data_IF_814384167311
#
_entry.id   IF_814384167311
#
_cell.length_a   1.000
_cell.length_b   1.000
_cell.length_c   1.000
_cell.angle_alpha   90.00
_cell.angle_beta   90.00
_cell.angle_gamma   90.00
#
_symmetry.space_group_name_H-M   'P 1'
#
loop_
_entity.id
_entity.type
_entity.pdbx_description
1 polymer ?
#
# COMPACT_ATOMS: atom_id res chain seq x y z
N UNK A 1 39.12 84.29 14.83
CA UNK A 1 37.51 84.83 14.56
C UNK A 1 36.45 83.46 14.78
N UNK A 2 36.15 82.91 15.60
CA UNK A 2 35.13 82.32 15.62
C UNK A 2 35.08 81.23 16.90
N UNK A 3 34.82 81.79 17.99
CA UNK A 3 34.26 81.18 19.28
C UNK A 3 33.02 80.28 18.90
N UNK A 4 33.12 78.99 19.41
CA UNK A 4 31.99 78.13 19.04
C UNK A 4 31.80 77.43 20.54
N UNK A 5 31.65 77.79 21.85
CA UNK A 5 31.34 77.15 22.79
C UNK A 5 30.45 76.25 22.49
N UNK A 6 30.19 74.65 22.77
CA UNK A 6 29.64 73.38 22.52
C UNK A 6 29.07 73.54 23.66
N UNK A 7 27.83 74.06 23.45
CA UNK A 7 26.66 73.68 24.99
C UNK A 7 26.61 72.16 25.50
N UNK A 8 26.85 72.15 26.39
CA UNK A 8 26.52 70.74 27.53
C UNK A 8 25.13 70.82 27.38
N UNK A 9 24.21 70.40 26.77
CA UNK A 9 23.13 70.14 27.46
C UNK A 9 22.75 69.12 28.31
N UNK A 10 23.04 69.32 29.96
CA UNK A 10 22.37 68.51 30.81
C UNK A 10 20.81 68.49 30.84
N UNK A 11 21.19 67.35 30.09
CA UNK A 11 19.68 66.96 30.09
C UNK A 11 19.24 66.69 31.57
N UNK A 12 18.24 67.56 31.93
CA UNK A 12 17.63 67.22 33.31
C UNK A 12 16.50 66.27 33.15
N UNK A 13 16.77 65.13 34.31
CA UNK A 13 16.03 64.05 33.29
C UNK A 13 14.76 64.22 35.08
N UNK A 14 13.27 64.97 34.52
CA UNK A 14 12.08 65.15 34.75
C UNK A 14 11.82 63.69 35.02
N UNK A 15 11.89 63.51 36.15
CA UNK A 15 11.23 62.21 37.06
C UNK A 15 9.87 61.72 36.73
N UNK A 16 9.48 60.93 36.03
CA UNK A 16 8.23 59.98 35.80
C UNK A 16 7.25 60.19 37.05
N UNK A 17 5.67 60.71 35.95
CA UNK A 17 4.82 60.70 36.29
C UNK A 17 3.90 59.41 37.21
N UNK A 18 3.46 59.37 38.45
CA UNK A 18 3.17 58.12 38.57
C UNK A 18 1.88 58.09 37.61
N UNK A 19 0.90 58.99 37.10
CA UNK A 19 0.13 58.43 35.69
C UNK A 19 0.97 58.02 34.61
N UNK A 20 1.96 58.62 34.99
CA UNK A 20 3.10 57.92 33.35
C UNK A 20 3.41 56.48 33.52
N UNK A 21 3.47 56.07 34.36
CA UNK A 21 4.07 54.71 35.09
C UNK A 21 2.67 53.33 34.58
N UNK A 22 1.64 54.07 35.57
CA UNK A 22 0.41 53.56 35.23
C UNK A 22 0.15 53.37 33.65
N UNK A 23 -0.03 54.33 32.90
CA UNK A 23 -0.32 54.62 31.09
C UNK A 23 0.44 53.53 30.53
N UNK A 24 2.00 53.64 31.08
CA UNK A 24 3.07 52.58 30.57
C UNK A 24 2.61 51.15 30.90
N UNK A 25 2.34 50.97 32.24
CA UNK A 25 2.20 49.43 32.54
C UNK A 25 1.17 48.78 31.56
N UNK A 26 0.13 49.70 31.80
CA UNK A 26 -1.30 49.04 30.91
C UNK A 26 -1.02 48.76 29.55
N UNK A 27 -0.64 49.59 28.92
CA UNK A 27 0.03 49.30 27.29
C UNK A 27 0.48 48.16 27.21
N UNK A 28 1.63 48.12 28.25
CA UNK A 28 2.65 46.83 28.14
C UNK A 28 1.55 45.52 28.00
N UNK A 29 0.91 45.59 29.41
CA UNK A 29 0.01 44.45 29.57
C UNK A 29 -0.89 44.11 28.05
N UNK A 30 -1.42 45.20 27.53
CA UNK A 30 -2.34 44.62 26.11
C UNK A 30 -1.50 44.38 25.11
N UNK A 31 -0.45 45.16 25.19
CA UNK A 31 0.93 44.32 24.07
C UNK A 31 1.53 42.75 24.73
N UNK A 32 1.37 42.13 25.62
CA UNK A 32 1.62 41.27 25.63
C UNK A 32 0.77 40.19 25.24
N UNK A 33 -0.70 40.90 26.28
CA UNK A 33 -2.25 39.60 25.41
C UNK A 33 -1.69 39.68 24.45
N UNK A 34 -1.75 40.68 23.58
CA UNK A 34 -1.76 40.17 21.50
C UNK A 34 -0.91 39.43 21.11
N UNK A 35 0.30 39.50 21.75
CA UNK A 35 1.74 38.27 21.98
C UNK A 35 1.59 37.20 22.22
N UNK A 36 0.56 37.14 23.04
CA UNK A 36 0.35 35.28 23.46
C UNK A 36 -0.66 35.40 22.75
N UNK A 37 -2.13 35.75 22.48
CA UNK A 37 -2.43 35.04 21.69
C UNK A 37 -1.97 34.83 20.03
N UNK A 38 -1.00 36.02 19.26
CA UNK A 38 -0.32 35.36 18.48
C UNK A 38 0.34 33.94 18.54
N UNK A 39 1.10 34.31 19.54
CA UNK A 39 2.05 33.06 19.86
C UNK A 39 1.22 31.70 19.88
N UNK A 40 0.01 31.35 20.48
CA UNK A 40 -0.85 30.36 20.77
C UNK A 40 -1.56 29.95 19.34
N UNK A 41 -1.93 30.88 18.92
CA UNK A 41 -2.45 30.88 16.96
C UNK A 41 -1.24 30.26 15.95
N UNK A 42 -0.37 30.82 16.50
CA UNK A 42 0.88 30.19 15.40
C UNK A 42 1.52 28.66 15.92
N UNK A 43 1.63 28.57 16.90
CA UNK A 43 1.57 27.13 18.04
C UNK A 43 0.27 26.18 17.21
N UNK A 44 -0.57 26.60 17.54
CA UNK A 44 -1.87 25.69 16.97
C UNK A 44 -1.24 25.46 15.22
N UNK A 45 -0.96 26.53 14.80
CA UNK A 45 -1.09 26.75 13.28
C UNK A 45 0.03 25.40 12.74
N UNK A 46 1.28 26.07 13.59
CA UNK A 46 2.31 24.64 13.28
C UNK A 46 2.28 23.21 13.74
N UNK A 47 1.38 23.04 15.28
CA UNK A 47 0.85 21.45 15.06
C UNK A 47 0.20 21.12 14.06
N UNK A 48 -0.95 21.84 13.66
CA UNK A 48 -1.86 21.56 12.26
C UNK A 48 -1.20 21.10 11.04
N UNK A 49 0.22 21.74 10.88
CA UNK A 49 1.14 21.78 9.44
C UNK A 49 1.74 20.61 9.69
N UNK A 50 2.24 19.85 10.90
CA UNK A 50 2.88 18.86 11.22
C UNK A 50 2.23 17.58 10.78
N UNK A 51 1.06 17.23 11.60
CA UNK A 51 -0.14 16.37 11.57
C UNK A 51 -0.15 16.45 10.03
N UNK A 52 -0.89 17.30 9.03
CA UNK A 52 -1.05 17.18 7.85
C UNK A 52 0.25 16.83 6.84
N UNK A 53 1.80 17.62 7.72
CA UNK A 53 2.94 16.60 6.80
C UNK A 53 3.17 15.26 7.04
N UNK A 54 2.79 14.58 8.28
CA UNK A 54 2.65 13.30 8.77
C UNK A 54 1.31 12.59 8.16
N UNK A 55 0.28 12.97 7.59
CA UNK A 55 -0.73 12.63 6.80
C UNK A 55 0.35 12.44 5.41
N UNK A 56 0.56 13.13 4.74
CA UNK A 56 0.97 13.45 3.07
C UNK A 56 1.88 12.62 3.39
N UNK A 57 2.76 12.06 3.98
CA UNK A 57 3.54 11.18 4.13
C UNK A 57 3.48 9.65 3.68
N UNK A 58 2.50 9.70 4.92
CA UNK A 58 1.53 8.23 4.66
C UNK A 58 0.94 8.12 3.54
N UNK A 59 -0.18 9.08 2.79
CA UNK A 59 -0.55 8.81 1.67
C UNK A 59 0.51 8.67 0.78
N UNK A 60 1.61 9.21 0.78
CA UNK A 60 2.22 8.81 -0.68
C UNK A 60 3.14 7.57 -0.23
N UNK A 61 3.13 7.00 0.83
CA UNK A 61 3.87 5.40 1.12
C UNK A 61 2.57 4.69 0.53
N UNK A 62 1.31 4.94 1.22
CA UNK A 62 -0.05 3.86 0.96
C UNK A 62 0.18 4.03 -0.89
N UNK A 63 0.25 5.44 -1.40
CA UNK A 63 0.43 5.48 -2.90
C UNK A 63 1.07 4.68 -3.91
N UNK A 64 2.38 4.99 -3.42
CA UNK A 64 3.25 3.89 -3.57
C UNK A 64 3.43 2.42 -3.78
N UNK A 65 2.99 2.08 -2.41
CA UNK A 65 2.77 0.74 -2.15
C UNK A 65 1.90 0.10 -3.43
N UNK A 66 0.82 0.66 -2.87
CA UNK A 66 -0.61 0.37 -4.42
C UNK A 66 0.07 0.48 -5.44
N UNK A 67 0.44 1.49 -6.34
CA UNK A 67 0.43 1.51 -7.76
C UNK A 67 1.65 0.13 -8.36
N UNK A 68 2.81 0.19 -7.20
CA UNK A 68 3.52 -1.09 -7.74
C UNK A 68 2.75 -2.28 -7.35
N UNK A 69 1.27 -2.45 -7.16
CA UNK A 69 0.85 -4.23 -6.87
C UNK A 69 -0.26 -3.98 -8.03
N UNK A 70 -0.67 -2.86 -8.10
CA UNK A 70 -1.72 -2.39 -9.16
C UNK A 70 -1.16 -2.46 -10.46
N UNK A 71 -0.11 -1.90 -10.47
CA UNK A 71 0.71 -1.94 -12.26
C UNK A 71 1.13 -3.47 -12.56
N UNK A 72 1.15 -4.19 -11.73
CA UNK A 72 1.25 -5.62 -12.06
C UNK A 72 0.29 -6.68 -12.25
N UNK A 73 -0.82 -6.35 -11.97
CA UNK A 73 -2.12 -6.95 -11.49
C UNK A 73 -2.32 -7.66 -12.87
N UNK A 74 -2.90 -8.89 -12.84
CA UNK A 74 -3.65 -9.63 -14.10
C UNK A 74 -1.96 -10.40 -14.42
N UNK A 75 -0.89 -9.47 -14.47
CA UNK A 75 0.49 -10.47 -15.24
C UNK A 75 0.35 -11.95 -15.18
N UNK A 76 0.65 -12.32 -16.13
CA UNK A 76 -0.40 -14.09 -16.44
C UNK A 76 1.03 -14.87 -17.77
N UNK A 77 2.54 -14.00 -17.57
CA UNK A 77 3.86 -13.90 -18.65
C UNK A 77 3.43 -13.34 -19.99
N UNK A 78 2.36 -13.81 -20.90
CA UNK A 78 2.30 -13.12 -22.66
C UNK A 78 1.59 -11.94 -22.34
N UNK A 79 -0.03 -12.28 -21.35
CA UNK A 79 -0.52 -11.11 -21.72
C UNK A 79 -1.32 -10.77 -20.05
N UNK A 80 -2.13 -9.86 -20.05
CA UNK A 80 -3.17 -9.87 -18.89
C UNK A 80 -4.29 -11.24 -18.53
N UNK A 81 -4.10 -11.21 -17.18
CA UNK A 81 -4.77 -12.65 -17.26
C UNK A 81 -6.35 -12.48 -17.44
N UNK A 82 -7.02 -11.26 -17.57
CA UNK A 82 -8.62 -10.97 -18.29
C UNK A 82 -8.23 -11.06 -19.65
N UNK A 83 -7.14 -11.24 -20.54
CA UNK A 83 -7.04 -11.22 -21.94
C UNK A 83 -6.95 -12.68 -22.41
N UNK A 84 -6.90 -13.90 -21.46
CA UNK A 84 -6.72 -15.36 -22.03
C UNK A 84 -7.99 -15.96 -21.17
N UNK A 85 -8.19 -16.93 -22.38
CA UNK A 85 -9.02 -18.23 -21.69
C UNK A 85 -8.27 -18.95 -20.80
N UNK A 86 -8.87 -18.41 -19.31
CA UNK A 86 -8.53 -18.90 -18.47
C UNK A 86 -9.46 -20.05 -17.88
N UNK A 87 -8.43 -20.92 -17.52
CA UNK A 87 -9.28 -22.37 -17.03
C UNK A 87 -8.75 -22.75 -15.27
N UNK A 88 -9.74 -23.11 -14.54
CA UNK A 88 -8.96 -23.05 -13.16
C UNK A 88 -9.33 -24.37 -12.85
N UNK A 89 -8.43 -25.06 -12.33
CA UNK A 89 -8.34 -26.17 -12.14
C UNK A 89 -7.56 -26.33 -10.47
N UNK A 90 -8.09 -25.34 -9.85
CA UNK A 90 -6.96 -24.98 -8.50
C UNK A 90 -8.84 -25.33 -7.58
N UNK A 91 -8.96 -26.34 -6.62
CA UNK A 91 -10.25 -26.65 -6.32
C UNK A 91 -10.92 -25.68 -5.41
N UNK A 92 -12.17 -24.94 -5.50
CA UNK A 92 -12.77 -25.26 -4.55
C UNK A 92 -13.23 -23.51 -3.52
N UNK A 93 -13.03 -22.21 -4.44
CA UNK A 93 -13.31 -21.47 -4.44
C UNK A 93 -12.90 -19.62 -5.25
N UNK A 94 -12.12 -20.07 -6.19
CA UNK A 94 -12.07 -18.96 -7.01
C UNK A 94 -12.79 -19.31 -8.33
N UNK A 95 -14.10 -18.71 -8.31
CA UNK A 95 -15.29 -18.68 -9.12
C UNK A 95 -15.00 -17.66 -10.53
N UNK A 96 -13.98 -16.47 -10.01
CA UNK A 96 -13.52 -15.76 -11.02
C UNK A 96 -12.02 -15.43 -10.68
N UNK A 97 -10.91 -15.74 -11.31
CA UNK A 97 -9.95 -15.13 -11.11
C UNK A 97 -9.81 -13.73 -12.40
N UNK A 98 -9.72 -12.39 -11.51
CA UNK A 98 -9.78 -11.43 -12.60
C UNK A 98 -8.03 -11.12 -12.27
N UNK A 99 -7.67 -9.66 -13.07
CA UNK A 99 -6.52 -8.79 -12.43
C UNK A 99 -6.90 -8.36 -10.81
N UNK A 100 -7.54 -7.81 -11.02
CA UNK A 100 -8.30 -7.22 -9.23
C UNK A 100 -9.90 -7.21 -9.23
N UNK A 101 -10.01 -7.15 -8.42
CA UNK A 101 -11.60 -7.69 -7.86
C UNK A 101 -11.79 -7.28 -6.16
N UNK A 102 -12.63 -6.80 -5.92
CA UNK A 102 -13.42 -6.78 -4.47
C UNK A 102 -14.41 -7.73 -3.83
N UNK A 103 -14.29 -7.83 -2.48
CA UNK A 103 -15.53 -7.92 -1.84
C UNK A 103 -15.91 -7.18 -0.81
N UNK A 104 -17.01 -7.01 -0.85
CA UNK A 104 -17.76 -6.40 0.69
C UNK A 104 -17.67 -7.08 1.55
N UNK A 105 -17.39 -6.52 2.84
CA UNK A 105 -17.29 -7.23 4.17
C UNK A 105 -18.26 -7.87 4.85
N UNK A 106 -19.80 -8.12 3.88
CA UNK A 106 -20.70 -9.59 4.15
C UNK A 106 -20.78 -10.40 2.99
N UNK A 107 -19.68 -10.11 2.10
CA UNK A 107 -19.96 -11.45 1.03
C UNK A 107 -17.88 -11.68 1.02
N UNK A 108 -17.47 -12.08 2.05
CA UNK A 108 -16.25 -12.64 1.62
C UNK A 108 -16.29 -13.75 1.39
N UNK A 109 -15.26 -14.73 0.74
CA UNK A 109 -15.15 -16.00 -0.10
C UNK A 109 -14.29 -16.82 0.98
N UNK A 110 -15.10 -17.87 1.38
CA UNK A 110 -14.31 -19.41 2.08
C UNK A 110 -12.27 -18.79 2.96
N UNK A 111 -11.88 -18.56 1.33
CA UNK A 111 -10.52 -18.91 1.01
C UNK A 111 -9.89 -17.30 2.09
N UNK A 112 -10.56 -15.70 1.95
CA UNK A 112 -9.98 -14.81 2.68
C UNK A 112 -10.78 -15.21 4.39
N UNK A 113 -11.14 -16.47 4.87
CA UNK A 113 -11.70 -16.38 5.83
C UNK A 113 -10.33 -16.75 6.72
N UNK A 114 -10.31 -15.42 7.88
CA UNK A 114 -8.96 -15.76 8.87
C UNK A 114 -7.73 -14.84 8.72
N UNK A 115 -7.96 -14.79 7.23
CA UNK A 115 -6.66 -13.70 6.80
C UNK A 115 -7.08 -12.16 6.36
N UNK A 116 -8.40 -11.93 6.54
CA UNK A 116 -9.14 -10.43 6.53
C UNK A 116 -9.71 -10.04 7.77
N UNK A 117 -9.49 -9.49 8.01
CA UNK A 117 -10.81 -8.70 9.65
C UNK A 117 -11.90 -8.57 8.98
N UNK A 118 -12.78 -9.61 9.95
CA UNK A 118 -14.90 -9.49 9.26
C UNK A 118 -15.14 -8.38 9.38
N UNK A 119 -15.65 -7.87 8.80
CA UNK A 119 -16.41 -6.44 8.67
C UNK A 119 -15.72 -5.33 7.56
N UNK A 120 -14.80 -5.66 6.66
CA UNK A 120 -13.58 -5.04 5.84
C UNK A 120 -13.96 -5.06 5.03
N UNK A 121 -13.97 -4.28 3.99
CA UNK A 121 -13.90 -4.63 2.29
C UNK A 121 -12.35 -5.27 1.94
N UNK A 122 -12.54 -5.90 0.88
CA UNK A 122 -11.25 -6.16 0.42
C UNK A 122 -11.39 -6.01 -0.81
N UNK A 123 -9.85 -6.08 -1.35
CA UNK A 123 -9.35 -5.39 -2.82
C UNK A 123 -8.26 -6.31 -3.07
N UNK A 124 -8.47 -7.40 -3.61
CA UNK A 124 -7.73 -8.71 -4.11
C UNK A 124 -6.73 -8.13 -5.28
N UNK A 125 -5.53 -8.61 -5.58
CA UNK A 125 -4.94 -8.13 -6.50
C UNK A 125 -4.01 -9.30 -6.51
N UNK A 126 -4.41 -10.10 -7.84
CA UNK A 126 -3.81 -11.26 -8.22
C UNK A 126 -2.88 -11.14 -9.94
N UNK A 127 -1.87 -11.91 -9.45
CA UNK A 127 -0.79 -11.88 -10.39
C UNK A 127 0.04 -13.47 -10.68
N UNK A 128 0.49 -13.62 -11.44
CA UNK A 128 1.73 -14.55 -11.70
C UNK A 128 3.00 -13.88 -11.17
N UNK A 129 3.93 -14.67 -10.70
CA UNK A 129 5.18 -13.75 -10.26
C UNK A 129 5.83 -13.82 -11.74
N UNK A 130 6.70 -12.51 -11.54
CA UNK A 130 7.74 -12.42 -12.37
C UNK A 130 8.69 -12.94 -12.46
N UNK A 131 8.79 -14.05 -11.82
CA UNK A 131 9.68 -15.92 -11.63
C UNK A 131 9.26 -16.83 -12.33
N UNK A 132 9.04 -16.66 -13.66
CA UNK A 132 8.28 -17.27 -14.46
C UNK A 132 9.45 -18.12 -15.21
N UNK A 133 9.21 -19.84 -15.23
CA UNK A 133 9.74 -20.14 -15.75
C UNK A 133 9.98 -21.01 -17.42
N UNK A 134 10.21 -21.78 -18.36
CA UNK A 134 9.69 -22.12 -19.42
C UNK A 134 9.56 -23.76 -18.86
N UNK A 135 8.87 -24.36 -19.87
CA UNK A 135 8.58 -25.75 -20.11
C UNK A 135 9.98 -26.29 -21.24
N UNK A 136 10.23 -27.62 -20.59
CA UNK A 136 11.28 -27.92 -21.15
C UNK A 136 10.59 -28.82 -23.09
N UNK A 137 9.57 -28.81 -23.06
CA UNK A 137 8.88 -29.71 -24.26
C UNK A 137 7.41 -29.67 -23.93
N UNK A 138 6.79 -29.86 -25.42
CA UNK A 138 5.51 -29.43 -25.67
C UNK A 138 4.44 -30.35 -24.67
N UNK A 139 3.61 -29.79 -24.21
CA UNK A 139 2.48 -30.01 -23.27
C UNK A 139 1.16 -30.51 -24.04
N UNK A 140 0.59 -31.58 -23.94
CA UNK A 140 -0.54 -31.79 -24.56
C UNK A 140 -1.62 -31.56 -23.84
N UNK A 141 -3.03 -31.25 -24.39
CA UNK A 141 -4.53 -31.01 -23.64
C UNK A 141 -4.76 -32.66 -22.84
N UNK A 142 -5.02 -32.44 -21.72
CA UNK A 142 -4.92 -33.16 -20.79
C UNK A 142 -3.76 -34.11 -19.68
N UNK A 143 -3.05 -33.21 -20.22
CA UNK A 143 -1.90 -33.59 -18.85
C UNK A 143 -1.36 -33.57 -17.85
N UNK A 144 -1.12 -34.32 -17.01
CA UNK A 144 -1.41 -34.48 -15.84
C UNK A 144 0.11 -34.18 -15.16
N UNK A 145 1.08 -34.05 -16.30
CA UNK A 145 2.41 -33.73 -15.52
C UNK A 145 3.19 -32.84 -16.49
N UNK A 146 3.62 -31.72 -16.14
CA UNK A 146 4.87 -30.62 -17.27
C UNK A 146 6.28 -30.81 -16.64
N UNK A 147 7.06 -30.75 -17.23
CA UNK A 147 8.63 -30.25 -17.26
C UNK A 147 8.80 -28.67 -17.81
N UNK A 148 10.15 -28.15 -16.60
CA UNK A 148 9.72 -26.98 -16.39
C UNK A 148 12.08 -26.81 -16.50
N UNK A 149 11.76 -25.60 -16.82
CA UNK A 149 13.53 -25.38 -17.20
C UNK A 149 14.30 -24.92 -15.47
N UNK A 150 13.23 -24.63 -14.39
CA UNK A 150 13.25 -24.28 -12.87
C UNK A 150 12.02 -24.74 -12.28
N UNK A 151 11.99 -25.17 -11.27
CA UNK A 151 10.76 -25.84 -10.67
C UNK A 151 9.77 -24.39 -9.76
N UNK A 152 8.90 -23.91 -10.28
CA UNK A 152 8.60 -22.82 -9.44
C UNK A 152 7.56 -23.39 -7.83
N UNK A 153 7.22 -24.51 -7.90
CA UNK A 153 6.55 -25.84 -6.66
C UNK A 153 7.89 -26.16 -5.61
N UNK A 154 8.35 -24.53 -5.11
CA UNK A 154 9.25 -25.16 -3.86
C UNK A 154 8.53 -25.86 -3.03
N UNK A 155 7.42 -25.66 -2.69
CA UNK A 155 6.18 -26.03 -1.70
C UNK A 155 5.33 -26.26 -1.77
N UNK A 156 4.82 -27.20 -1.13
CA UNK A 156 3.12 -28.20 -1.29
C UNK A 156 2.14 -26.65 -1.17
N UNK A 157 0.99 -27.27 -2.12
CA UNK A 157 0.26 -26.31 -1.87
C UNK A 157 0.07 -25.01 -2.76
N UNK A 158 1.25 -24.89 -3.29
CA UNK A 158 1.04 -23.74 -3.99
C UNK A 158 0.38 -23.75 -5.49
N UNK A 159 -0.45 -22.52 -5.42
CA UNK A 159 -1.25 -21.97 -6.79
C UNK A 159 0.16 -21.57 -7.58
N UNK A 160 -0.11 -22.17 -8.83
CA UNK A 160 0.43 -21.95 -10.15
C UNK A 160 -0.23 -21.80 -11.58
N UNK A 161 0.33 -21.16 -11.97
CA UNK A 161 -0.20 -20.96 -13.23
C UNK A 161 0.43 -20.95 -14.47
N UNK A 162 0.26 -21.88 -15.40
CA UNK A 162 0.96 -22.25 -16.94
C UNK A 162 0.04 -20.99 -18.03
N UNK A 163 0.62 -20.49 -18.83
CA UNK A 163 0.25 -19.82 -20.07
C UNK A 163 0.79 -19.54 -21.22
N UNK A 164 0.48 -19.15 -22.36
CA UNK A 164 0.96 -18.69 -23.08
C UNK A 164 0.11 -17.14 -23.46
N UNK A 165 0.35 -17.00 -24.98
CA UNK A 165 -0.39 -15.37 -25.43
C UNK A 165 -2.13 -15.51 -25.70
N UNK A 166 -2.40 -16.72 -25.22
CA UNK A 166 -3.80 -16.77 -25.54
C UNK A 166 -4.49 -17.68 -24.38
N UNK A 167 -4.46 -18.85 -23.92
CA UNK A 167 -4.56 -19.67 -22.56
C UNK A 167 -3.54 -19.86 -21.64
N UNK A 168 -4.43 -19.90 -20.52
CA UNK A 168 -4.07 -20.22 -19.17
C UNK A 168 -5.02 -21.18 -18.08
N UNK A 169 -3.92 -21.97 -17.62
CA UNK A 169 -4.47 -23.17 -16.34
C UNK A 169 -4.12 -22.85 -15.71
N UNK A 170 -4.50 -22.50 -14.17
CA UNK A 170 -4.57 -21.88 -12.80
C UNK A 170 -4.69 -23.57 -12.21
N UNK A 171 -3.67 -23.92 -11.37
CA UNK A 171 -3.20 -25.31 -10.43
C UNK A 171 -2.53 -25.35 -9.54
N UNK A 172 -3.10 -26.25 -9.04
CA UNK A 172 -2.46 -26.42 -7.55
C UNK A 172 -1.37 -27.98 -7.96
N UNK A 173 0.33 -27.74 -7.52
CA UNK A 173 0.75 -29.16 -7.71
C UNK A 173 0.12 -29.97 -7.05
N UNK A 174 0.38 -31.22 -6.87
CA UNK A 174 0.00 -32.54 -6.67
C UNK A 174 1.24 -33.03 -6.13
N UNK A 175 2.31 -32.59 -6.82
CA UNK A 175 3.68 -33.44 -5.79
C UNK A 175 4.69 -32.89 -6.98
N UNK A 176 5.90 -32.16 -6.78
CA UNK A 176 6.99 -32.48 -7.55
C UNK A 176 8.35 -33.09 -7.49
N UNK A 177 8.91 -33.50 -8.36
CA UNK A 177 10.25 -34.90 -8.44
C UNK A 177 11.23 -33.65 -9.03
N UNK A 178 12.35 -32.52 -9.18
CA UNK A 178 12.84 -31.85 -9.46
C UNK A 178 12.81 -31.39 -10.70
N UNK A 179 12.72 -31.22 -12.07
CA UNK A 179 11.99 -30.43 -13.12
C UNK A 179 10.92 -30.62 -12.98
N UNK A 180 9.75 -31.97 -12.50
CA UNK A 180 9.08 -32.16 -13.00
C UNK A 180 7.92 -31.63 -12.22
N UNK A 181 6.32 -31.21 -12.26
CA UNK A 181 5.15 -30.47 -11.58
C UNK A 181 4.13 -31.74 -12.14
N UNK A 182 3.68 -32.49 -11.11
CA UNK A 182 2.30 -33.22 -11.09
C UNK A 182 1.06 -32.50 -10.86
N UNK A 183 0.27 -32.43 -11.81
CA UNK A 183 -1.32 -31.91 -11.52
C UNK A 183 -2.27 -33.21 -11.15
N UNK A 184 -3.03 -32.81 -10.29
CA UNK A 184 -4.49 -33.67 -9.61
C UNK A 184 -5.40 -34.02 -11.06
N UNK A 185 -5.25 -32.88 -11.82
CA UNK A 185 -6.29 -32.51 -12.72
C UNK A 185 -5.55 -32.72 -14.30
N UNK A 186 -5.94 -32.78 -15.42
CA UNK A 186 -5.17 -32.19 -16.46
C UNK A 186 -5.81 -30.85 -17.01
N UNK A 187 -4.47 -30.72 -17.68
CA UNK A 187 -4.78 -29.00 -18.27
C UNK A 187 -5.75 -29.48 -19.44
N UNK A 188 -6.38 -28.16 -18.93
CA UNK A 188 -7.56 -27.47 -20.40
C UNK A 188 -7.02 -27.53 -21.85
N UNK A 189 -5.65 -26.96 -21.92
CA UNK A 189 -5.16 -26.19 -23.25
C UNK A 189 -3.78 -27.11 -23.09
N UNK A 190 -3.90 -27.55 -24.44
CA UNK A 190 -2.14 -27.89 -25.21
C UNK A 190 -1.01 -26.72 -24.86
N UNK A 191 -0.12 -26.72 -24.44
CA UNK A 191 1.33 -25.58 -24.86
C UNK A 191 2.54 -25.89 -25.05
N UNK A 192 2.66 -24.55 -26.05
CA UNK A 192 4.19 -24.75 -27.11
C UNK A 192 5.50 -24.73 -26.14
N UNK A 193 6.14 -25.08 -26.30
CA UNK A 193 7.57 -25.38 -25.78
C UNK A 193 7.99 -23.70 -25.88
N UNK A 194 8.00 -23.16 -26.97
CA UNK A 194 8.30 -21.98 -27.38
C UNK A 194 7.35 -20.82 -26.77
N UNK A 195 6.55 -20.88 -26.66
CA UNK A 195 5.15 -19.67 -26.34
C UNK A 195 4.99 -19.95 -25.06
N UNK A 196 5.08 -20.99 -24.17
CA UNK A 196 4.61 -20.93 -22.39
C UNK A 196 5.46 -20.56 -21.33
N UNK A 197 4.96 -20.20 -20.56
CA UNK A 197 5.60 -20.20 -18.96
C UNK A 197 4.95 -20.56 -18.17
N UNK A 198 5.53 -21.30 -17.17
CA UNK A 198 4.49 -21.59 -15.69
C UNK A 198 5.75 -20.47 -14.79
N UNK A 199 4.24 -19.98 -14.03
CA UNK A 199 4.76 -18.99 -12.58
C UNK A 199 4.04 -19.46 -11.66
N UNK A 200 4.65 -18.98 -10.23
CA UNK A 200 3.76 -19.02 -9.06
C UNK A 200 2.18 -17.85 -9.10
N UNK A 201 1.71 -18.16 -9.30
CA UNK A 201 -0.03 -17.37 -8.83
C UNK A 201 -0.15 -16.94 -7.69
N UNK A 202 -0.14 -15.44 -7.35
CA UNK A 202 -0.24 -14.82 -5.97
C UNK A 202 -1.42 -13.99 -6.08
N UNK A 203 -2.33 -13.96 -5.14
CA UNK A 203 -3.28 -13.34 -4.92
C UNK A 203 -3.23 -12.43 -3.57
N UNK A 204 -2.75 -11.36 -3.34
CA UNK A 204 -2.90 -10.29 -2.54
C UNK A 204 -4.23 -9.12 -1.94
N UNK A 205 -4.50 -9.53 -1.20
CA UNK A 205 -5.99 -9.11 -0.39
C UNK A 205 -5.43 -7.87 0.22
N UNK A 206 -6.03 -6.38 -0.24
CA UNK A 206 -5.75 -5.39 0.53
C UNK A 206 -7.01 -4.88 1.36
N UNK A 207 -7.02 -4.35 2.52
CA UNK A 207 -8.52 -4.50 3.78
C UNK A 207 -7.74 -3.25 4.37
N UNK A 208 -8.78 -2.62 5.41
CA UNK A 208 -8.65 -1.55 6.21
C UNK A 208 -8.93 -2.59 7.87
N UNK A 209 -7.91 -2.21 8.45
CA UNK A 209 -7.93 -2.38 9.22
C UNK A 209 -7.37 -1.72 11.31
N UNK A 210 -7.20 -1.91 12.05
CA UNK A 210 -7.17 -0.87 13.29
C UNK A 210 -5.20 -1.33 13.58
N UNK A 211 -4.80 -0.40 13.53
CA UNK A 211 -3.15 -0.36 13.99
C UNK A 211 -3.52 -0.17 15.44
N UNK A 212 -4.10 -0.34 16.60
CA UNK A 212 -4.09 -0.41 17.45
C UNK A 212 -3.55 0.62 18.30
N UNK A 213 -3.23 1.79 17.98
CA UNK A 213 -2.93 3.20 17.95
C UNK A 213 -4.34 3.89 17.73
N UNK A 214 -4.05 4.70 18.94
CA UNK A 214 -4.92 5.82 19.09
C UNK A 214 -4.58 7.74 18.46
N UNK A 215 -5.35 8.21 18.04
CA UNK A 215 -4.73 10.04 18.40
C UNK A 215 -4.80 10.52 19.80
N UNK A 216 -4.77 11.82 19.78
CA UNK A 216 -4.88 12.73 20.87
C UNK A 216 -6.37 12.95 21.58
N UNK A 217 -7.25 12.29 20.50
CA UNK A 217 -8.35 11.94 21.02
C UNK A 217 -9.14 10.96 21.49
N UNK A 218 -8.19 10.03 21.68
CA UNK A 218 -8.61 9.04 21.93
C UNK A 218 -9.06 8.30 20.80
N UNK A 219 -9.80 8.12 19.56
CA UNK A 219 -9.83 7.77 18.31
C UNK A 219 -8.67 7.12 17.83
N UNK A 220 -9.46 6.01 17.42
CA UNK A 220 -8.87 4.60 16.92
C UNK A 220 -8.31 5.14 15.47
N UNK A 221 -7.22 4.26 15.33
CA UNK A 221 -6.19 4.74 13.78
C UNK A 221 -5.91 3.86 12.97
N UNK A 222 -6.59 3.91 11.86
CA UNK A 222 -6.92 2.81 10.84
C UNK A 222 -5.81 2.97 9.39
N UNK A 223 -5.40 1.29 9.28
CA UNK A 223 -4.10 1.83 8.32
C UNK A 223 -4.67 0.58 7.07
N UNK A 224 -3.88 0.67 6.06
CA UNK A 224 -3.57 -0.18 5.33
C UNK A 224 -3.30 -1.67 5.32
N UNK A 225 -3.24 -2.52 5.31
CA UNK A 225 -3.26 -4.31 5.64
C UNK A 225 -3.22 -4.93 4.11
N UNK A 226 -2.29 -6.13 4.09
CA UNK A 226 -2.37 -6.59 3.18
C UNK A 226 -1.95 -8.25 3.79
N UNK A 227 -2.71 -9.45 3.02
CA UNK A 227 -2.25 -10.69 3.22
C UNK A 227 -2.28 -11.68 2.09
N UNK A 228 -1.59 -12.36 1.70
CA UNK A 228 -1.38 -13.76 1.09
C UNK A 228 -1.59 -14.91 1.72
#
# INVERSE_FOLDING_TARGET
RGLYPGRSQEIKSRGFSLLEILIATVLGLLLCEVVLQNYQTAKNIYHAQTELAYLGENIRFVDLFLWQNITQAGFAGCRNISELNLHNHASGNFETVSDIYGYDSSHLPGYLLGKVVKGTDVIVVAKASADVTRIVSDVKKGAIAIKVEQNPATEGNLFLLISDCKNADLFVAKNHLGKTINLVEGLSNGYGVQSASVGRFDEQAFFISNTARKDEKNRRIYGLYYST
#
